data_IF_933604783798
#
_entry.id   IF_933604783798
#
_cell.length_a   1.000
_cell.length_b   1.000
_cell.length_c   1.000
_cell.angle_alpha   90.00
_cell.angle_beta   90.00
_cell.angle_gamma   90.00
#
_symmetry.space_group_name_H-M   'P 1'
#
loop_
_entity.id
_entity.type
_entity.pdbx_description
1 polymer ?
#
# COMPACT_ATOMS: atom_id res chain seq x y z
N UNK A 1 -8.11 4.04 -20.33
CA UNK A 1 -7.14 4.15 -18.93
C UNK A 1 -7.74 5.15 -18.49
N UNK A 2 -8.29 4.86 -16.82
CA UNK A 2 -8.85 5.53 -15.88
C UNK A 2 -7.43 6.32 -15.06
N UNK A 3 -7.49 6.79 -15.11
CA UNK A 3 -6.82 7.54 -13.72
C UNK A 3 -6.98 7.49 -12.20
N UNK A 4 -6.69 6.99 -11.41
CA UNK A 4 -7.18 6.51 -10.09
C UNK A 4 -6.28 6.97 -8.98
N UNK A 5 -6.43 7.77 -8.03
CA UNK A 5 -5.55 8.44 -6.84
C UNK A 5 -5.52 7.00 -5.88
N UNK A 6 -4.13 6.83 -5.97
CA UNK A 6 -3.63 5.80 -5.18
C UNK A 6 -3.36 6.27 -3.35
N UNK A 7 -4.94 5.47 -2.74
CA UNK A 7 -4.78 5.79 -1.03
C UNK A 7 -3.70 5.47 -0.30
N UNK A 8 -2.89 5.11 -0.54
CA UNK A 8 -1.46 5.25 -0.01
C UNK A 8 -0.92 6.34 0.11
N UNK A 9 -0.44 6.96 -1.06
CA UNK A 9 0.34 8.39 -1.40
C UNK A 9 -0.19 9.19 -2.49
N UNK A 10 -1.84 9.38 -2.25
CA UNK A 10 -2.56 10.38 -3.09
C UNK A 10 -2.19 10.71 -4.42
N UNK A 11 -1.16 9.90 -4.99
CA UNK A 11 -0.73 10.12 -6.40
C UNK A 11 -1.27 9.37 -7.28
N UNK A 12 -2.05 9.89 -8.82
CA UNK A 12 -2.76 9.82 -9.41
C UNK A 12 -1.95 8.70 -10.16
N UNK A 13 -2.86 7.39 -10.33
CA UNK A 13 -1.96 5.98 -11.19
C UNK A 13 -3.11 5.90 -12.81
N UNK A 14 -2.39 5.75 -14.11
CA UNK A 14 -3.17 5.22 -15.00
C UNK A 14 -3.33 3.62 -15.08
N UNK A 15 -4.56 3.13 -14.53
CA UNK A 15 -4.50 1.78 -14.66
C UNK A 15 -5.36 1.09 -16.08
N UNK A 16 -6.22 0.28 -16.31
CA UNK A 16 -6.64 0.18 -17.77
C UNK A 16 -7.59 -0.35 -17.07
N UNK A 17 -8.90 0.36 -18.37
CA UNK A 17 -10.32 0.61 -17.88
C UNK A 17 -11.01 -1.05 -17.84
N UNK A 18 -11.73 -1.39 -16.77
CA UNK A 18 -11.66 -2.95 -16.98
C UNK A 18 -11.38 -3.82 -16.21
N UNK A 19 -10.42 -3.55 -15.54
CA UNK A 19 -9.64 -3.97 -14.47
C UNK A 19 -10.32 -4.06 -12.91
N UNK A 20 -10.37 -4.81 -11.94
CA UNK A 20 -10.47 -5.40 -11.44
C UNK A 20 -10.07 -6.28 -10.37
N UNK A 21 -9.16 -5.91 -9.21
CA UNK A 21 -8.59 -6.67 -8.47
C UNK A 21 -7.38 -5.96 -7.72
N UNK A 22 -6.14 -6.80 -7.40
CA UNK A 22 -4.90 -6.11 -6.19
C UNK A 22 -4.04 -5.43 -7.18
N UNK A 23 -3.71 -4.07 -7.42
CA UNK A 23 -2.91 -3.38 -7.88
C UNK A 23 -1.88 -2.98 -6.92
N UNK A 24 -0.52 -2.54 -7.64
CA UNK A 24 0.57 -2.66 -7.09
C UNK A 24 0.75 -0.98 -7.45
N UNK A 25 1.14 0.15 -6.51
CA UNK A 25 1.05 1.44 -6.79
C UNK A 25 2.21 1.65 -7.45
N UNK A 26 2.78 2.08 -8.26
CA UNK A 26 4.28 2.46 -8.80
C UNK A 26 4.86 3.53 -8.32
N UNK A 27 4.68 4.22 -7.35
CA UNK A 27 5.00 5.18 -6.59
C UNK A 27 5.32 4.74 -5.41
N UNK A 28 4.59 3.95 -5.04
CA UNK A 28 4.74 3.75 -3.04
C UNK A 28 4.98 2.36 -2.92
N UNK A 29 4.91 1.36 -3.78
CA UNK A 29 5.00 0.17 -3.86
C UNK A 29 4.14 -0.93 -3.08
N UNK A 30 3.25 -0.36 -2.71
CA UNK A 30 1.79 -0.23 -1.47
C UNK A 30 1.04 -1.33 -2.79
N UNK A 31 0.51 -2.54 -2.69
CA UNK A 31 -0.90 -2.74 -3.07
C UNK A 31 -2.24 -2.93 -2.59
N UNK A 32 -2.80 -2.11 -3.54
CA UNK A 32 -4.07 -2.01 -3.36
C UNK A 32 -5.99 -2.55 -3.94
N UNK A 33 -6.41 -2.32 -3.57
CA UNK A 33 -7.46 -3.13 -4.42
C UNK A 33 -8.33 -1.71 -5.05
N UNK A 34 -8.44 -1.98 -6.63
CA UNK A 34 -9.63 -1.24 -7.29
C UNK A 34 -10.47 -2.08 -7.56
N UNK A 35 -11.61 -1.63 -7.81
CA UNK A 35 -12.82 -1.94 -8.64
C UNK A 35 -13.48 -0.93 -9.20
N UNK A 36 -13.83 -1.44 -10.35
CA UNK A 36 -14.39 -1.11 -11.74
C UNK A 36 -15.85 -0.66 -11.61
N UNK A 37 -16.14 0.56 -11.30
CA UNK A 37 -18.03 0.58 -10.69
C UNK A 37 -18.46 0.69 -12.19
N UNK A 38 -18.08 0.17 -13.51
CA UNK A 38 -18.62 0.29 -14.14
C UNK A 38 -19.43 -0.83 -14.95
N UNK A 39 -21.21 -0.80 -14.42
CA UNK A 39 -22.35 -1.96 -15.21
C UNK A 39 -21.94 -2.99 -14.01
N UNK A 40 -22.72 -3.16 -13.10
CA UNK A 40 -24.49 -3.35 -13.91
C UNK A 40 -25.54 -3.35 -12.15
N UNK A 41 -26.55 -2.20 -12.99
CA UNK A 41 -27.81 -2.37 -11.89
C UNK A 41 -28.75 -3.33 -11.79
N UNK A 42 -28.23 -4.25 -11.64
CA UNK A 42 -28.90 -5.63 -11.19
C UNK A 42 -28.74 -6.16 -9.76
N UNK A 43 -30.02 -6.11 -8.69
CA UNK A 43 -30.68 -6.75 -8.15
C UNK A 43 -30.00 -7.33 -6.94
N UNK A 44 -30.39 -7.55 -5.85
CA UNK A 44 -29.82 -8.06 -4.29
C UNK A 44 -29.49 -9.62 -4.86
N UNK A 45 -29.00 -9.98 -3.66
CA UNK A 45 -28.72 -10.91 -2.85
C UNK A 45 -27.43 -12.03 -2.97
N UNK A 46 -26.70 -11.77 -1.99
CA UNK A 46 -25.77 -12.85 -1.44
C UNK A 46 -24.54 -12.67 -2.44
N UNK A 47 -23.43 -12.05 -1.73
CA UNK A 47 -22.02 -12.86 -1.90
C UNK A 47 -21.28 -12.19 -0.27
N UNK A 48 -21.40 -12.54 0.54
CA UNK A 48 -20.83 -11.87 1.63
C UNK A 48 -19.34 -12.38 1.13
N UNK A 49 -18.53 -11.38 0.74
CA UNK A 49 -17.00 -11.48 1.01
C UNK A 49 -16.54 -10.47 2.38
N UNK A 50 -16.81 -11.14 3.35
CA UNK A 50 -15.81 -10.54 4.36
C UNK A 50 -14.55 -9.86 4.01
N UNK A 51 -14.24 -8.94 3.54
CA UNK A 51 -12.81 -8.32 4.42
C UNK A 51 -12.97 -7.34 5.28
N UNK A 52 -13.20 -7.82 6.39
CA UNK A 52 -13.19 -7.25 7.52
C UNK A 52 -12.10 -5.71 7.01
N UNK A 53 -12.35 -4.80 7.31
CA UNK A 53 -11.65 -3.25 7.41
C UNK A 53 -10.80 -3.88 8.42
N UNK A 54 -9.48 -3.96 8.02
CA UNK A 54 -8.49 -4.14 9.03
C UNK A 54 -8.74 -2.86 10.13
N UNK A 55 -8.65 -3.53 11.48
CA UNK A 55 -8.99 -2.57 12.76
C UNK A 55 -7.92 -1.67 12.88
N UNK A 56 -8.68 -0.13 12.40
CA UNK A 56 -7.98 0.89 12.18
C UNK A 56 -6.60 1.24 13.03
N UNK A 57 -6.34 0.20 13.97
CA UNK A 57 -4.85 0.85 14.83
C UNK A 57 -3.56 -0.22 13.83
N UNK A 58 -3.57 -0.80 12.75
CA UNK A 58 -2.43 -1.70 12.23
C UNK A 58 -2.11 -1.04 11.65
N UNK A 59 -2.13 0.53 11.44
CA UNK A 59 -1.85 1.28 10.78
C UNK A 59 -0.36 1.71 11.11
N UNK A 60 0.31 1.83 12.65
CA UNK A 60 0.78 2.35 13.32
C UNK A 60 1.89 1.53 13.39
N UNK A 61 1.65 0.39 13.53
CA UNK A 61 2.79 -0.71 14.08
C UNK A 61 3.72 -0.99 12.47
N UNK A 62 2.94 -0.82 11.04
CA UNK A 62 3.92 -1.34 10.44
C UNK A 62 4.62 0.27 10.16
N UNK A 63 4.55 1.23 10.44
CA UNK A 63 5.40 2.83 10.19
C UNK A 63 6.36 2.42 11.54
N UNK A 64 6.37 1.89 12.28
CA UNK A 64 7.06 1.71 13.94
C UNK A 64 8.50 0.67 13.41
N UNK A 65 7.71 -0.46 12.85
CA UNK A 65 8.49 -1.63 12.25
C UNK A 65 10.06 -0.96 10.91
N UNK A 66 9.36 -0.50 10.15
CA UNK A 66 10.24 0.26 8.78
C UNK A 66 11.08 1.59 9.55
N UNK A 67 10.48 1.95 10.66
CA UNK A 67 11.16 3.61 11.06
C UNK A 67 12.43 2.55 12.26
N UNK A 68 12.28 2.09 12.45
CA UNK A 68 13.28 0.92 13.65
C UNK A 68 14.52 0.30 12.78
N UNK A 69 14.37 -0.31 11.27
CA UNK A 69 14.98 -1.32 10.80
C UNK A 69 15.50 -0.09 10.20
N UNK A 70 15.29 0.63 9.47
CA UNK A 70 16.19 2.26 8.72
C UNK A 70 16.70 2.58 9.69
N UNK A 71 16.27 3.10 10.89
CA UNK A 71 17.50 3.53 12.00
C UNK A 71 18.27 2.56 12.91
N UNK A 72 18.33 1.54 13.09
CA UNK A 72 19.14 0.36 12.88
C UNK A 72 20.33 -0.07 12.06
N UNK A 73 20.04 0.18 10.72
CA UNK A 73 20.77 -0.12 9.28
C UNK A 73 21.70 1.51 9.10
N UNK A 74 21.36 2.59 9.72
CA UNK A 74 21.90 3.60 9.81
C UNK A 74 22.71 3.70 10.82
N UNK A 75 22.26 3.47 11.97
CA UNK A 75 23.60 3.32 13.14
C UNK A 75 24.78 2.19 12.77
N UNK A 76 24.51 1.46 12.53
CA UNK A 76 25.46 0.18 12.00
C UNK A 76 26.35 0.58 10.61
N UNK A 77 25.76 1.12 10.24
CA UNK A 77 26.70 2.31 8.67
C UNK A 77 27.66 3.34 9.59
N UNK A 78 27.22 3.84 10.42
CA UNK A 78 27.92 5.01 10.92
C UNK A 78 28.76 4.22 11.83
N UNK A 79 28.57 3.36 12.83
CA UNK A 79 29.84 2.50 13.98
C UNK A 79 30.85 1.75 12.35
N UNK A 80 30.28 1.26 11.36
CA UNK A 80 31.38 0.78 10.85
C UNK A 80 32.24 1.95 9.96
N UNK A 81 31.91 2.80 9.58
CA UNK A 81 32.90 3.86 9.13
C UNK A 81 33.25 4.64 10.28
N UNK A 82 32.97 5.00 11.56
CA UNK A 82 33.92 5.00 12.74
C UNK A 82 34.49 4.00 12.51
N UNK A 83 34.73 3.14 12.57
CA UNK A 83 35.66 1.75 13.31
C UNK A 83 36.41 1.84 11.80
N UNK A 84 36.13 1.61 10.70
CA UNK A 84 36.97 1.85 9.16
C UNK A 84 38.02 3.15 9.53
N UNK A 85 37.51 4.11 10.81
CA UNK A 85 38.74 5.54 10.43
C UNK A 85 39.71 5.29 11.73
N UNK A 86 39.64 3.93 12.42
CA UNK A 86 40.57 4.18 13.70
C UNK A 86 41.50 3.29 13.03
#
# INVERSE_FOLDING_TARGET
>A
MVEIQCPHCEKDIELEDGLSGMFDCPYCNNGFIWENNKKTEQISNQHISHHEPMPLGFKIIFGIIVGLFLLVLLAYLFLLILFDGM
#
